data_IF_814029787051
#
_entry.id   IF_814029787051
#
_cell.length_a   1.000
_cell.length_b   1.000
_cell.length_c   1.000
_cell.angle_alpha   90.00
_cell.angle_beta   90.00
_cell.angle_gamma   90.00
#
_symmetry.space_group_name_H-M   'P 1'
#
loop_
_entity.id
_entity.type
_entity.pdbx_description
1 polymer ?
#
# COMPACT_ATOMS: atom_id res chain seq x y z
N UNK A 1 2.46 -7.74 28.30
CA UNK A 1 1.53 -6.45 27.61
C UNK A 1 2.72 -5.86 27.09
N UNK A 2 2.79 -5.12 26.48
CA UNK A 2 4.06 -3.83 25.39
C UNK A 2 2.94 -3.09 25.51
N UNK A 3 3.26 -1.45 25.99
CA UNK A 3 3.06 -0.57 25.16
C UNK A 3 3.73 0.62 25.11
N UNK A 4 3.85 0.53 23.19
CA UNK A 4 4.72 1.62 22.96
C UNK A 4 4.82 3.20 22.91
N UNK A 5 4.96 4.19 24.12
CA UNK A 5 4.13 4.93 24.14
C UNK A 5 4.85 6.31 23.30
N UNK A 6 5.54 5.98 22.45
CA UNK A 6 6.23 7.38 21.56
C UNK A 6 6.50 6.46 20.14
N UNK A 7 5.77 6.71 18.74
CA UNK A 7 6.19 6.35 17.61
C UNK A 7 7.34 5.99 16.98
N UNK A 8 7.32 5.06 16.32
CA UNK A 8 8.96 5.08 15.53
C UNK A 8 8.78 6.03 14.56
N UNK A 9 10.05 6.97 14.66
CA UNK A 9 10.23 7.98 13.45
C UNK A 9 9.67 7.80 11.91
N UNK A 10 9.10 8.49 11.11
CA UNK A 10 8.37 8.22 9.69
C UNK A 10 9.61 8.12 8.69
N UNK A 11 9.48 7.12 8.43
CA UNK A 11 10.50 6.90 6.99
C UNK A 11 9.64 7.28 6.07
N UNK A 12 10.72 7.74 4.78
CA UNK A 12 10.53 7.86 3.44
C UNK A 12 10.61 6.99 2.51
N UNK A 13 9.42 6.39 2.08
CA UNK A 13 9.38 5.26 1.12
C UNK A 13 10.27 5.47 0.01
N UNK A 14 10.82 4.51 -0.15
CA UNK A 14 12.45 4.62 -1.25
C UNK A 14 11.66 4.49 -3.13
N UNK A 15 12.70 5.08 -3.48
CA UNK A 15 12.33 5.68 -4.70
C UNK A 15 12.32 3.76 -5.82
N UNK A 16 12.83 2.65 -5.06
CA UNK A 16 13.21 1.66 -5.73
C UNK A 16 11.19 0.87 -5.68
N UNK A 17 10.54 1.30 -4.70
CA UNK A 17 9.47 0.88 -4.76
C UNK A 17 8.18 1.84 -4.85
N UNK A 18 8.68 2.97 -5.23
CA UNK A 18 7.28 4.19 -4.65
C UNK A 18 7.71 4.73 -6.21
N UNK A 19 7.18 5.69 -7.00
CA UNK A 19 6.76 6.71 -7.67
C UNK A 19 6.29 7.66 -6.68
N UNK A 20 6.92 9.20 -6.51
CA UNK A 20 6.35 10.26 -6.20
C UNK A 20 6.88 9.84 -4.48
N UNK A 21 6.35 11.58 -3.58
CA UNK A 21 6.39 11.08 -2.19
C UNK A 21 5.48 10.35 -1.60
N UNK A 22 5.64 9.03 -0.56
CA UNK A 22 5.40 8.41 0.46
C UNK A 22 6.32 8.38 1.50
N UNK A 23 5.37 8.37 2.43
CA UNK A 23 6.17 8.59 4.10
C UNK A 23 5.40 7.45 4.57
N UNK A 24 5.95 6.43 5.80
CA UNK A 24 6.14 4.84 6.07
C UNK A 24 5.82 5.42 7.78
N UNK A 25 4.77 5.21 8.52
CA UNK A 25 4.50 5.14 9.72
C UNK A 25 4.34 3.56 10.46
N UNK A 26 5.84 2.81 10.70
CA UNK A 26 5.28 1.95 11.78
C UNK A 26 4.19 1.79 12.38
N UNK A 27 3.13 0.44 12.38
CA UNK A 27 1.86 0.32 13.45
C UNK A 27 2.35 -1.00 14.39
N UNK A 28 2.99 -2.08 13.74
CA UNK A 28 2.71 -3.42 13.80
C UNK A 28 3.92 -4.54 13.38
N UNK A 29 4.63 -4.56 13.95
CA UNK A 29 5.89 -5.83 13.93
C UNK A 29 5.44 -6.57 15.14
N UNK A 30 5.16 -8.06 14.91
CA UNK A 30 4.81 -8.57 16.08
C UNK A 30 6.04 -9.62 16.07
N UNK A 31 6.13 -9.98 17.27
CA UNK A 31 7.52 -10.54 17.85
C UNK A 31 6.83 -12.44 17.06
N UNK A 32 8.09 -12.72 16.84
CA UNK A 32 7.86 -14.07 16.44
C UNK A 32 7.14 -15.02 17.52
N UNK A 33 6.90 -16.04 17.23
CA UNK A 33 6.25 -17.09 15.76
C UNK A 33 5.21 -15.76 14.87
N UNK A 34 4.75 -15.02 14.97
CA UNK A 34 4.01 -13.80 14.20
C UNK A 34 4.79 -13.06 13.21
N UNK A 35 4.21 -13.60 12.16
CA UNK A 35 4.85 -12.24 10.90
C UNK A 35 4.20 -11.51 10.62
N UNK A 36 3.15 -10.85 11.03
CA UNK A 36 1.80 -9.99 10.80
C UNK A 36 2.78 -8.23 10.81
N UNK A 37 2.77 -7.25 10.03
CA UNK A 37 3.05 -5.98 9.90
C UNK A 37 2.06 -5.10 9.47
N UNK A 38 2.15 -4.24 9.66
CA UNK A 38 1.29 -3.24 9.37
C UNK A 38 1.57 -1.97 9.71
N UNK A 39 1.27 -0.87 8.38
CA UNK A 39 1.69 -0.04 8.56
C UNK A 39 1.06 1.65 8.24
N UNK A 40 0.84 2.59 8.78
CA UNK A 40 0.30 3.62 8.10
C UNK A 40 1.02 4.35 6.61
N UNK A 41 0.58 4.29 5.53
CA UNK A 41 1.29 5.04 4.37
C UNK A 41 0.77 6.43 3.51
N UNK A 42 1.69 7.23 3.76
CA UNK A 42 0.98 8.41 3.46
C UNK A 42 1.50 8.62 1.99
N UNK A 43 0.61 8.55 1.00
CA UNK A 43 0.86 8.72 -0.13
C UNK A 43 0.40 10.34 -0.47
N UNK A 44 1.63 11.25 -0.68
CA UNK A 44 1.14 12.41 -1.62
C UNK A 44 0.62 12.91 -3.15
N UNK A 45 -0.20 13.70 -3.17
CA UNK A 45 -0.99 13.83 -4.20
C UNK A 45 -0.15 13.12 -5.72
N UNK A 46 -0.59 12.15 -6.78
CA UNK A 46 0.09 11.80 -7.37
C UNK A 46 1.17 10.17 -7.43
N UNK A 47 1.60 10.28 -5.42
CA UNK A 47 2.55 9.11 -5.59
C UNK A 47 1.73 7.88 -5.51
N UNK A 48 2.49 6.99 -5.66
CA UNK A 48 1.97 5.09 -6.18
C UNK A 48 3.14 4.76 -5.64
N UNK A 49 2.55 2.96 -5.53
CA UNK A 49 3.76 1.93 -5.24
C UNK A 49 3.88 2.01 -6.63
N UNK A 50 4.89 1.30 -7.10
CA UNK A 50 5.59 -0.08 -8.02
C UNK A 50 4.35 -1.21 -8.19
N UNK A 51 4.14 -1.68 -9.39
CA UNK A 51 3.61 -2.77 -9.78
C UNK A 51 4.42 -3.64 -8.82
N UNK A 52 3.39 -4.66 -7.73
CA UNK A 52 4.01 -5.97 -6.78
C UNK A 52 2.92 -6.80 -6.16
N UNK A 53 3.70 -7.57 -5.86
CA UNK A 53 2.47 -8.31 -5.14
C UNK A 53 3.01 -9.24 -3.75
N UNK A 54 2.18 -9.76 -3.07
CA UNK A 54 2.46 -10.25 -1.55
C UNK A 54 2.27 -11.80 -1.39
N UNK A 55 2.86 -12.77 -1.03
CA UNK A 55 2.82 -13.89 -1.66
C UNK A 55 1.71 -15.09 0.02
N UNK A 56 0.98 -13.74 0.41
CA UNK A 56 -0.26 -14.20 1.44
C UNK A 56 -1.40 -13.38 1.37
N UNK A 57 -0.98 -12.38 0.39
CA UNK A 57 -2.09 -11.39 0.13
C UNK A 57 -1.55 -9.80 1.42
N UNK A 58 -2.38 -8.96 1.15
CA UNK A 58 -2.64 -7.77 1.78
C UNK A 58 -3.56 -7.03 2.05
N UNK A 59 -3.88 -6.71 3.26
CA UNK A 59 -5.02 -5.95 2.95
C UNK A 59 -4.36 -4.00 3.72
N UNK A 60 -5.24 -3.18 2.55
CA UNK A 60 -5.38 -1.83 2.64
C UNK A 60 -6.58 -1.76 3.18
N UNK A 61 -6.34 -0.24 4.23
CA UNK A 61 -7.74 0.07 4.76
C UNK A 61 -7.44 1.52 4.77
N UNK A 62 -8.23 2.45 4.02
CA UNK A 62 -8.51 3.94 3.86
C UNK A 62 -8.59 4.81 4.74
N UNK A 63 -8.11 5.71 5.38
CA UNK A 63 -8.35 6.10 6.44
C UNK A 63 -8.36 7.68 6.15
N UNK A 64 -7.79 8.49 4.69
CA UNK A 64 -8.06 9.30 4.58
C UNK A 64 -8.21 10.00 3.34
N UNK A 65 -8.16 10.79 2.35
CA UNK A 65 -7.62 11.32 1.06
C UNK A 65 -8.92 10.39 0.07
N UNK A 66 -7.94 10.53 -0.59
CA UNK A 66 -8.47 9.44 -2.25
C UNK A 66 -7.97 8.83 -2.79
N UNK A 67 -7.66 7.79 -2.76
CA UNK A 67 -6.83 6.84 -3.26
C UNK A 67 -7.15 6.29 -4.74
N UNK A 68 -6.13 5.08 -5.20
CA UNK A 68 -6.47 4.71 -6.91
C UNK A 68 -5.82 3.18 -6.59
N UNK A 69 -6.25 2.10 -6.94
CA UNK A 69 -5.40 0.66 -6.64
C UNK A 69 -6.05 -0.03 -8.16
N UNK A 70 -5.29 -0.96 -8.49
CA UNK A 70 -5.94 -1.32 -9.76
C UNK A 70 -4.78 -2.81 -9.71
N UNK A 71 -5.45 -4.12 -10.07
CA UNK A 71 -4.75 -5.63 -10.40
C UNK A 71 -4.67 -5.77 -11.70
N UNK A 72 -3.73 -6.21 -11.93
CA UNK A 72 -3.38 -6.37 -13.30
C UNK A 72 -4.05 -7.11 -13.93
N UNK A 73 -4.51 -6.69 -15.39
CA UNK A 73 -5.71 -6.70 -15.91
C UNK A 73 -7.22 -6.53 -15.75
N UNK A 74 -7.56 -5.79 -14.65
CA UNK A 74 -8.83 -4.95 -14.23
C UNK A 74 -8.60 -3.73 -14.50
N UNK A 75 -9.23 -3.10 -14.15
CA UNK A 75 -9.94 -1.36 -14.64
C UNK A 75 -9.29 -1.02 -12.80
N UNK A 76 -8.77 0.91 -13.30
CA UNK A 76 -8.51 1.31 -11.70
C UNK A 76 -10.03 1.50 -11.26
N UNK A 77 -9.46 1.55 -10.01
CA UNK A 77 -10.57 1.81 -9.04
C UNK A 77 -10.37 2.90 -8.05
N UNK A 78 -11.37 3.76 -7.41
CA UNK A 78 -11.17 4.94 -6.44
C UNK A 78 -11.73 4.37 -5.33
N UNK A 79 -10.88 4.57 -4.02
CA UNK A 79 -10.62 4.10 -2.73
C UNK A 79 -11.19 5.04 -2.09
N UNK A 80 -11.62 5.13 -1.12
CA UNK A 80 -12.13 6.18 -0.11
C UNK A 80 -12.09 6.10 1.55
N UNK A 81 -11.70 6.62 2.47
CA UNK A 81 -12.01 6.52 4.05
C UNK A 81 -13.28 5.59 3.65
N UNK A 82 -12.63 4.68 4.45
CA UNK A 82 -13.57 3.49 4.89
C UNK A 82 -13.66 2.29 4.04
N UNK A 83 -12.85 2.42 2.96
CA UNK A 83 -12.86 1.70 2.39
C UNK A 83 -11.82 0.25 2.42
N UNK A 84 -12.63 -0.99 2.59
CA UNK A 84 -11.41 -2.24 2.48
C UNK A 84 -10.73 -2.77 1.01
N UNK A 85 -9.81 -2.76 0.71
CA UNK A 85 -9.21 -3.68 -0.33
C UNK A 85 -8.46 -4.94 0.13
N UNK A 86 -8.97 -6.18 -0.07
CA UNK A 86 -8.09 -7.47 -0.03
C UNK A 86 -7.44 -7.52 -1.19
N UNK A 87 -6.14 -7.56 -1.51
CA UNK A 87 -5.13 -7.96 -2.43
C UNK A 87 -4.39 -9.86 -2.18
N UNK A 88 -5.25 -10.84 -3.26
CA UNK A 88 -5.10 -12.29 -2.82
C UNK A 88 -3.52 -12.10 -2.78
N UNK A 89 -3.10 -13.24 -2.47
CA UNK A 89 -1.98 -14.13 -2.52
C UNK A 89 -1.46 -14.39 -4.20
N UNK A 90 -0.56 -13.14 -4.31
CA UNK A 90 0.22 -13.03 -5.44
C UNK A 90 -0.07 -12.32 -6.41
N UNK A 91 -1.36 -11.74 -6.23
CA UNK A 91 -2.25 -11.31 -6.88
C UNK A 91 -1.24 -9.70 -7.16
N UNK A 92 -0.92 -9.45 -8.45
CA UNK A 92 -0.23 -8.33 -8.87
C UNK A 92 -0.97 -7.03 -8.90
N UNK A 93 -0.75 -6.29 -8.26
CA UNK A 93 -1.01 -4.87 -8.12
C UNK A 93 -0.55 -3.49 -7.85
N UNK A 94 -1.09 -2.48 -7.99
CA UNK A 94 -0.30 -1.09 -7.45
C UNK A 94 -1.84 -0.57 -6.30
N UNK A 95 -1.44 0.48 -5.64
CA UNK A 95 -2.02 1.53 -5.00
C UNK A 95 -1.41 3.20 -4.92
N UNK A 96 -2.42 3.91 -4.69
CA UNK A 96 -1.67 4.93 -4.44
C UNK A 96 -3.13 6.39 -4.07
N UNK A 97 -2.17 7.33 -4.58
CA UNK A 97 -2.88 8.67 -3.94
C UNK A 97 -3.79 8.98 -5.50
N UNK A 98 -4.51 9.94 -5.54
CA UNK A 98 -5.38 10.30 -6.27
C UNK A 98 -4.34 11.51 -7.11
N UNK A 99 -4.81 12.04 -8.49
CA UNK A 99 -3.59 13.50 -8.95
C UNK A 99 -3.51 14.46 -8.01
N UNK A 100 -4.83 14.63 -7.89
CA UNK A 100 -5.08 16.05 -6.53
C UNK A 100 -5.30 15.79 -5.23
N UNK A 101 -5.32 14.77 -4.62
CA UNK A 101 -5.12 14.31 -3.30
C UNK A 101 -4.68 13.70 -2.52
N UNK A 102 -4.00 14.03 -1.37
CA UNK A 102 -3.09 12.80 -1.14
C UNK A 102 -4.01 11.77 -0.63
N UNK A 103 -3.66 10.09 -0.28
CA UNK A 103 -3.85 9.05 0.47
C UNK A 103 -3.70 8.47 1.38
N UNK A 104 -3.79 8.13 2.74
CA UNK A 104 -3.63 7.64 3.44
C UNK A 104 -4.46 6.43 3.77
N UNK A 105 -3.52 5.32 3.92
CA UNK A 105 -4.12 3.98 4.61
C UNK A 105 -3.15 2.96 5.42
N UNK A 106 -4.28 1.95 6.41
CA UNK A 106 -3.14 1.48 6.75
C UNK A 106 -2.86 -0.27 5.83
N UNK A 107 -1.86 -0.47 6.40
CA UNK A 107 -1.47 -1.89 5.30
C UNK A 107 -1.30 -2.99 6.19
N UNK A 108 -1.51 -4.02 6.40
CA UNK A 108 -1.42 -5.10 6.92
C UNK A 108 -0.77 -6.46 6.14
N UNK A 109 0.17 -6.48 6.28
CA UNK A 109 0.71 -7.81 5.73
C UNK A 109 1.02 -9.28 6.90
N UNK A 110 1.13 -10.10 5.77
CA UNK A 110 1.98 -11.09 6.75
C UNK A 110 3.10 -11.80 5.70
N UNK A 111 4.35 -12.14 6.34
CA UNK A 111 5.28 -12.90 5.70
C UNK A 111 4.81 -14.60 5.59
N UNK A 112 5.63 -14.98 4.69
CA UNK A 112 5.56 -16.65 4.11
C UNK A 112 6.62 -17.26 5.10
N UNK A 113 6.69 -18.63 4.88
CA UNK A 113 7.62 -19.71 5.60
C UNK A 113 8.92 -19.29 5.67
N UNK A 114 9.99 -18.25 4.60
CA UNK A 114 10.65 -17.26 4.21
C UNK A 114 10.59 -16.11 4.46
N UNK A 115 10.05 -15.61 5.73
CA UNK A 115 9.76 -14.21 5.85
C UNK A 115 9.74 -12.89 4.79
N UNK A 116 9.28 -13.59 3.60
CA UNK A 116 9.07 -12.82 2.75
C UNK A 116 7.64 -11.82 2.66
N UNK A 117 7.50 -10.71 2.45
CA UNK A 117 6.93 -9.58 2.62
C UNK A 117 5.78 -9.64 1.08
N UNK A 118 6.71 -9.36 0.40
CA UNK A 118 6.21 -8.30 -0.97
C UNK A 118 7.63 -8.73 -1.91
N UNK A 119 6.73 -8.75 -3.10
CA UNK A 119 8.28 -8.95 -4.32
C UNK A 119 7.46 -7.83 -5.12
N UNK A 120 8.80 -6.81 -5.26
CA UNK A 120 8.55 -5.78 -5.95
C UNK A 120 8.56 -5.97 -7.68
N UNK A 121 7.92 -5.29 -8.75
CA UNK A 121 8.14 -5.39 -9.51
C UNK A 121 7.97 -4.51 -10.65
N UNK A 122 7.94 -3.67 -11.73
CA UNK A 122 8.10 -2.57 -12.36
C UNK A 122 7.14 -1.16 -12.44
N UNK A 123 7.64 -0.35 -12.13
CA UNK A 123 7.14 0.73 -12.01
C UNK A 123 5.56 0.76 -12.77
N UNK A 124 4.57 1.65 -12.09
CA UNK A 124 3.55 2.40 -12.57
C UNK A 124 3.60 3.26 -13.34
N UNK A 125 3.44 3.02 -14.96
CA UNK A 125 3.88 4.42 -15.76
C UNK A 125 2.54 4.99 -15.28
N UNK A 126 2.88 6.30 -16.63
CA UNK A 126 1.86 7.64 -16.21
C UNK A 126 0.90 6.80 -17.11
N UNK A 127 0.44 6.56 -18.59
CA UNK A 127 -0.47 6.08 -19.34
C UNK A 127 -1.72 5.43 -18.17
N UNK A 128 -0.33 4.00 -17.19
CA UNK A 128 -1.53 3.11 -16.73
C UNK A 128 -2.21 3.92 -15.56
N UNK A 129 -1.19 5.03 -15.12
CA UNK A 129 -1.58 5.38 -13.50
C UNK A 129 -2.54 6.59 -13.75
N UNK A 130 -2.65 6.91 -15.24
CA UNK A 130 -3.70 7.84 -15.61
C UNK A 130 -5.11 7.52 -16.33
N UNK A 131 -5.13 6.30 -16.46
CA UNK A 131 -6.05 5.83 -17.30
C UNK A 131 -7.65 6.42 -16.66
N UNK A 132 -8.83 6.23 -17.18
CA UNK A 132 -10.22 6.46 -16.82
C UNK A 132 -10.44 5.45 -15.83
N UNK A 133 -10.92 5.74 -14.11
CA UNK A 133 -11.36 4.60 -13.32
C UNK A 133 -12.91 4.16 -13.42
N UNK A 134 -12.93 3.24 -13.05
CA UNK A 134 -13.85 2.34 -13.92
C UNK A 134 -15.39 2.90 -12.99
N UNK A 135 -15.15 3.35 -11.89
CA UNK A 135 -16.55 4.40 -11.43
C UNK A 135 -15.38 5.52 -10.45
N UNK A 136 -16.20 6.22 -9.78
CA UNK A 136 -16.16 7.41 -8.62
C UNK A 136 -16.69 6.98 -7.77
#
# INVERSE_FOLDING_TARGET
>A
MQITRRSIETAKGPADWFTGDVYIDPVAAAPAPSRVTASLVHFMPGARTHWHRHPLGQTVFVTEGVGLCQRRGGPVEVIRPGDRVLFEADEEHWHGAAPNRLMVHLAINEGDDDHDVVHWLEPVTDAEYTATPATA
#
